data_IF_425094929045
#
_entry.id   IF_425094929045
#
_cell.length_a   1.000
_cell.length_b   1.000
_cell.length_c   1.000
_cell.angle_alpha   90.00
_cell.angle_beta   90.00
_cell.angle_gamma   90.00
#
_symmetry.space_group_name_H-M   'P 1'
#
loop_
_entity.id
_entity.type
_entity.pdbx_description
1 polymer ?
#
# COMPACT_ATOMS: atom_id res chain seq x y z
N UNK A 1 -29.84 20.78 5.44
CA UNK A 1 -28.78 19.66 5.52
C UNK A 1 -28.84 19.86 3.35
N UNK A 2 -27.53 19.48 3.52
CA UNK A 2 -27.13 19.85 2.15
C UNK A 2 -26.91 18.27 1.34
N UNK A 3 -27.70 18.32 0.35
CA UNK A 3 -27.92 16.67 -0.07
C UNK A 3 -26.31 16.76 -0.66
N UNK A 4 -25.13 15.54 -0.21
CA UNK A 4 -24.49 15.21 -0.95
C UNK A 4 -24.81 14.42 -2.09
N UNK A 5 -24.44 15.27 -3.22
CA UNK A 5 -24.76 14.95 -4.59
C UNK A 5 -24.15 13.49 -4.87
N UNK A 6 -24.84 12.19 -3.92
CA UNK A 6 -24.27 10.83 -4.87
C UNK A 6 -23.63 10.57 -6.59
N UNK A 7 -22.57 11.30 -6.56
CA UNK A 7 -21.81 11.48 -7.78
C UNK A 7 -21.52 10.02 -8.12
N UNK A 8 -22.20 9.18 -9.27
CA UNK A 8 -22.91 8.10 -9.67
C UNK A 8 -21.04 7.36 -9.41
N UNK A 9 -21.17 6.18 -8.70
CA UNK A 9 -20.28 5.13 -9.01
C UNK A 9 -19.59 4.53 -9.69
N UNK A 10 -19.83 4.74 -11.16
CA UNK A 10 -18.99 4.69 -11.84
C UNK A 10 -18.21 5.31 -12.65
N UNK A 11 -17.02 4.53 -12.82
CA UNK A 11 -15.59 5.16 -12.97
C UNK A 11 -15.75 5.94 -14.50
N UNK A 12 -14.92 6.66 -14.91
CA UNK A 12 -15.08 7.15 -16.00
C UNK A 12 -14.44 6.52 -17.28
N UNK A 13 -13.59 5.54 -17.01
CA UNK A 13 -12.92 4.59 -18.10
C UNK A 13 -13.45 3.39 -17.20
N UNK A 14 -13.96 2.12 -17.96
CA UNK A 14 -14.80 0.92 -18.25
C UNK A 14 -14.24 0.26 -19.01
N UNK A 15 -13.93 -1.34 -18.60
CA UNK A 15 -13.66 -2.74 -19.69
C UNK A 15 -14.72 -2.31 -20.37
N UNK A 16 -14.67 -2.84 -21.51
CA UNK A 16 -16.27 -3.00 -22.69
C UNK A 16 -17.20 -3.66 -21.65
N UNK A 17 -17.03 -5.20 -21.37
CA UNK A 17 -17.93 -5.84 -20.84
C UNK A 17 -17.98 -5.74 -19.47
N UNK A 18 -17.96 -4.61 -18.56
CA UNK A 18 -18.80 -4.17 -17.41
C UNK A 18 -18.86 -2.92 -17.36
N UNK A 19 -19.52 -2.46 -18.93
CA UNK A 19 -20.39 -1.14 -18.80
C UNK A 19 -21.73 -1.16 -18.47
N UNK A 20 -22.19 -2.11 -18.47
CA UNK A 20 -23.50 -2.50 -18.48
C UNK A 20 -23.73 -3.08 -16.51
N UNK A 21 -22.28 -3.51 -15.91
CA UNK A 21 -22.77 -3.81 -14.57
C UNK A 21 -23.04 -3.49 -13.57
N UNK A 22 -23.66 -2.35 -13.75
CA UNK A 22 -24.30 -1.14 -12.95
C UNK A 22 -23.16 -0.30 -11.89
N UNK A 23 -23.55 0.27 -10.97
CA UNK A 23 -22.53 0.98 -10.10
C UNK A 23 -21.80 0.00 -9.31
N UNK A 24 -20.73 0.91 -8.81
CA UNK A 24 -19.66 0.74 -7.20
C UNK A 24 -20.68 0.62 -6.69
N UNK A 25 -20.46 -0.59 -5.29
CA UNK A 25 -20.87 -0.58 -4.29
C UNK A 25 -19.72 0.58 -3.11
N UNK A 26 -20.44 0.87 -2.58
CA UNK A 26 -19.27 1.34 -1.20
C UNK A 26 -19.76 0.70 0.12
N UNK A 27 -18.30 -0.02 0.36
CA UNK A 27 -18.34 -1.41 1.59
C UNK A 27 -17.17 -0.75 2.87
N UNK A 28 -17.67 -0.63 3.84
CA UNK A 28 -16.86 -0.31 5.32
C UNK A 28 -15.81 -1.49 5.32
N UNK A 29 -14.18 -0.80 5.11
CA UNK A 29 -13.17 -1.54 4.89
C UNK A 29 -13.44 -3.14 6.20
N UNK A 30 -14.05 -2.55 7.33
CA UNK A 30 -14.20 -3.91 8.04
C UNK A 30 -15.35 -4.76 7.67
N UNK A 31 -15.80 -4.86 7.02
CA UNK A 31 -16.71 -6.00 5.79
C UNK A 31 -15.12 -6.61 5.16
N UNK A 32 -14.69 -6.16 4.73
CA UNK A 32 -13.71 -6.37 3.58
C UNK A 32 -12.17 -7.41 3.65
N UNK A 33 -12.20 -6.86 5.49
CA UNK A 33 -10.86 -7.12 6.14
C UNK A 33 -11.30 -7.32 7.67
N UNK A 34 -9.65 -7.70 8.41
CA UNK A 34 -9.94 -7.81 9.86
C UNK A 34 -8.30 -7.00 10.07
N UNK A 35 -8.38 -6.52 11.25
CA UNK A 35 -6.75 -6.45 11.57
C UNK A 35 -6.39 -7.54 12.35
N UNK A 36 -4.88 -7.79 11.55
CA UNK A 36 -4.18 -8.36 12.33
C UNK A 36 -3.36 -8.00 13.22
N UNK A 37 -3.53 -8.45 14.76
CA UNK A 37 -3.23 -7.90 15.89
C UNK A 37 -1.68 -8.52 16.79
N UNK A 38 -1.70 -9.70 15.53
CA UNK A 38 -0.78 -10.97 16.06
C UNK A 38 0.87 -10.39 16.19
N UNK A 39 1.03 -10.67 18.12
CA UNK A 39 2.61 -10.26 18.46
C UNK A 39 3.66 -11.25 18.16
N UNK A 40 5.11 -11.15 17.52
CA UNK A 40 6.18 -11.94 17.75
C UNK A 40 6.85 -11.76 19.10
N UNK A 41 5.77 -12.45 19.98
CA UNK A 41 5.84 -12.73 21.69
C UNK A 41 7.08 -13.37 21.75
N UNK A 42 7.21 -14.57 20.81
CA UNK A 42 8.34 -15.39 21.44
C UNK A 42 9.66 -14.95 20.84
N UNK A 43 9.86 -13.78 19.73
CA UNK A 43 11.01 -13.41 19.17
C UNK A 43 11.29 -13.89 18.33
N UNK A 44 10.71 -14.99 17.41
CA UNK A 44 11.19 -15.93 16.38
C UNK A 44 11.63 -15.22 15.05
N UNK A 45 10.51 -14.17 14.85
CA UNK A 45 10.83 -13.13 13.56
C UNK A 45 11.41 -12.13 13.75
N UNK A 46 12.97 -11.69 13.05
CA UNK A 46 13.64 -11.18 12.97
C UNK A 46 14.21 -10.01 11.77
N UNK A 47 12.97 -9.88 11.11
CA UNK A 47 12.83 -9.44 9.83
C UNK A 47 11.57 -8.25 9.93
N UNK A 48 12.70 -6.91 10.07
CA UNK A 48 11.97 -5.82 9.96
C UNK A 48 11.36 -5.32 9.15
N UNK A 49 10.18 -4.93 8.84
CA UNK A 49 9.70 -4.36 7.50
C UNK A 49 9.06 -2.84 8.06
N UNK A 50 9.02 -1.98 7.20
CA UNK A 50 8.65 -0.68 7.47
C UNK A 50 7.88 -0.53 5.96
N UNK A 51 6.97 0.98 5.98
CA UNK A 51 6.08 1.26 4.86
C UNK A 51 6.11 2.78 4.73
N UNK A 52 6.94 2.63 3.35
CA UNK A 52 7.55 3.23 2.68
C UNK A 52 6.66 4.42 1.75
N UNK A 53 6.08 5.55 1.66
CA UNK A 53 5.37 6.30 0.92
C UNK A 53 5.94 6.24 -0.52
N UNK A 54 6.83 5.96 -1.21
CA UNK A 54 7.82 5.71 -2.38
C UNK A 54 7.67 4.36 -2.76
N UNK A 55 8.12 3.65 -1.55
CA UNK A 55 8.51 1.68 -2.32
C UNK A 55 7.25 0.95 -1.68
N UNK A 56 6.20 1.72 -0.67
CA UNK A 56 5.43 0.75 -0.20
C UNK A 56 6.24 -0.27 1.03
N UNK A 57 5.67 -1.54 1.18
CA UNK A 57 6.74 -2.21 2.51
C UNK A 57 8.07 -3.12 1.76
N UNK A 58 8.82 -2.61 2.28
CA UNK A 58 10.30 -3.10 2.08
C UNK A 58 10.94 -3.13 3.84
N UNK A 59 11.97 -4.20 3.89
CA UNK A 59 12.77 -4.16 4.47
C UNK A 59 13.69 -2.82 5.48
N UNK A 60 13.48 -3.12 6.61
CA UNK A 60 14.21 -1.55 6.99
C UNK A 60 15.57 -1.67 6.99
N UNK A 61 15.90 -2.48 6.65
CA UNK A 61 17.86 -2.61 6.48
C UNK A 61 18.25 -2.28 5.44
N UNK A 62 17.24 -2.61 4.17
CA UNK A 62 17.47 -1.73 3.08
C UNK A 62 16.97 -0.56 2.45
N UNK A 63 16.35 0.00 3.31
CA UNK A 63 15.62 1.45 3.37
C UNK A 63 16.82 2.31 4.14
N UNK A 64 17.01 2.10 5.75
CA UNK A 64 18.21 2.52 6.14
C UNK A 64 19.56 2.13 6.30
N UNK A 65 19.92 3.18 6.29
CA UNK A 65 21.79 2.63 6.41
C UNK A 65 21.85 2.08 7.64
N UNK A 66 21.37 2.24 8.76
CA UNK A 66 21.22 2.35 10.02
C UNK A 66 19.89 1.51 10.46
N UNK A 67 20.45 -0.19 11.36
CA UNK A 67 19.78 -0.74 11.89
C UNK A 67 18.53 0.53 13.33
N UNK A 68 17.29 0.33 12.72
CA UNK A 68 16.62 1.05 13.80
C UNK A 68 16.12 0.51 15.00
N UNK A 69 15.64 -0.71 14.47
CA UNK A 69 15.00 -1.85 15.48
C UNK A 69 16.70 -2.35 16.35
N UNK A 70 16.94 -1.63 17.36
CA UNK A 70 17.51 -2.72 18.67
C UNK A 70 17.37 -3.96 18.59
N UNK A 71 18.08 -4.85 18.35
CA UNK A 71 17.81 -6.16 18.24
C UNK A 71 17.61 -7.04 19.27
N UNK A 72 16.61 -6.25 20.08
CA UNK A 72 16.68 -6.44 21.81
C UNK A 72 15.44 -6.30 21.72
N UNK A 73 14.04 -5.89 21.29
CA UNK A 73 12.84 -5.89 21.69
C UNK A 73 11.91 -5.30 20.63
N UNK A 74 11.89 -6.79 19.83
CA UNK A 74 10.49 -6.84 18.70
C UNK A 74 9.88 -7.67 19.11
N UNK A 75 9.46 -8.20 20.33
CA UNK A 75 8.05 -9.23 21.18
C UNK A 75 7.02 -8.14 20.82
N UNK A 76 7.05 -7.05 21.08
CA UNK A 76 5.70 -6.30 21.06
C UNK A 76 5.73 -5.43 19.43
N UNK A 77 6.08 -6.36 18.25
CA UNK A 77 5.82 -5.70 17.30
C UNK A 77 4.98 -6.38 16.34
N UNK A 78 3.88 -6.13 15.92
CA UNK A 78 3.12 -7.00 15.14
C UNK A 78 4.03 -8.28 13.71
N UNK A 79 3.37 -8.90 13.61
CA UNK A 79 3.59 -10.23 13.22
C UNK A 79 2.73 -9.18 11.68
N UNK A 80 3.78 -9.48 10.63
CA UNK A 80 2.74 -9.25 8.86
C UNK A 80 3.10 -9.84 8.12
N UNK A 81 2.02 -11.38 7.48
CA UNK A 81 2.37 -12.08 6.52
C UNK A 81 2.61 -11.47 5.03
N UNK A 82 3.03 -12.44 4.11
CA UNK A 82 2.67 -11.77 2.27
C UNK A 82 1.29 -11.47 2.40
N UNK A 83 1.17 -10.45 1.37
CA UNK A 83 -0.70 -10.39 1.41
C UNK A 83 -1.21 -9.41 2.18
N UNK A 84 -0.85 -9.34 3.69
CA UNK A 84 -1.34 -8.16 4.46
C UNK A 84 -1.24 -6.76 4.13
N UNK A 85 -1.78 -6.13 3.96
CA UNK A 85 -2.26 -4.65 4.18
C UNK A 85 -1.47 -3.97 5.42
N UNK A 86 -0.90 -2.88 5.16
CA UNK A 86 -0.21 -1.87 6.63
C UNK A 86 -0.24 -0.34 5.59
N UNK A 87 -0.94 -0.09 6.95
CA UNK A 87 -1.19 1.85 7.07
C UNK A 87 -0.30 2.44 7.95
N UNK A 88 0.73 3.01 7.29
CA UNK A 88 1.50 3.70 8.67
C UNK A 88 0.93 5.53 8.20
N UNK A 89 0.50 6.22 9.81
CA UNK A 89 0.33 7.33 9.97
C UNK A 89 1.17 8.40 9.99
N UNK A 90 2.24 8.26 9.33
CA UNK A 90 3.45 9.08 9.22
C UNK A 90 2.97 10.00 7.54
N UNK A 91 2.98 11.01 8.20
CA UNK A 91 2.59 12.00 6.93
C UNK A 91 4.25 12.17 5.81
N UNK A 92 3.46 12.72 4.70
CA UNK A 92 4.77 13.31 3.68
C UNK A 92 4.20 13.95 2.59
N UNK A 93 5.07 14.48 1.59
CA UNK A 93 4.28 15.19 0.89
C UNK A 93 3.51 13.81 -0.29
N UNK A 94 4.02 12.89 0.06
CA UNK A 94 3.80 11.73 -1.67
C UNK A 94 3.11 11.13 -0.62
N UNK A 95 2.71 11.14 0.47
CA UNK A 95 1.79 10.48 1.07
C UNK A 95 0.68 11.39 2.44
N UNK A 96 -0.18 12.47 2.04
CA UNK A 96 -0.63 13.48 2.94
C UNK A 96 -1.62 12.84 4.18
N UNK A 97 -1.98 11.57 4.10
CA UNK A 97 -2.97 10.83 4.85
C UNK A 97 -1.64 9.81 5.86
N UNK A 98 -0.91 9.49 5.02
CA UNK A 98 -0.01 8.75 5.46
C UNK A 98 -0.65 6.95 4.19
N UNK A 99 0.60 6.56 3.80
CA UNK A 99 0.71 5.12 2.93
C UNK A 99 -0.27 4.03 3.23
N UNK A 100 -1.08 3.62 2.55
CA UNK A 100 -1.65 2.22 2.58
C UNK A 100 -0.78 1.17 1.35
N UNK A 101 -0.49 0.61 2.06
CA UNK A 101 0.63 -0.55 0.70
C UNK A 101 0.08 -1.63 1.03
N UNK A 102 0.39 -3.37 0.16
CA UNK A 102 0.73 -4.75 0.19
C UNK A 102 1.96 -4.47 0.37
N UNK A 103 1.76 -5.88 1.59
CA UNK A 103 2.95 -6.43 1.61
C UNK A 103 3.56 -7.34 0.28
N UNK A 104 4.35 -7.24 -0.32
CA UNK A 104 4.40 -8.14 -1.45
C UNK A 104 5.85 -9.05 -1.61
N UNK A 105 6.30 -8.87 0.09
CA UNK A 105 7.85 -9.42 -0.20
C UNK A 105 7.98 -10.91 1.32
N UNK A 106 7.82 -10.52 2.03
CA UNK A 106 7.65 -11.87 2.96
C UNK A 106 7.09 -11.97 4.12
N UNK A 107 6.98 -12.78 5.08
CA UNK A 107 6.47 -12.71 6.76
C UNK A 107 7.47 -11.73 7.71
N UNK A 108 7.37 -11.00 8.07
CA UNK A 108 8.78 -10.33 9.18
C UNK A 108 7.74 -9.87 10.30
N UNK A 109 7.75 -8.75 10.37
CA UNK A 109 7.41 -7.72 12.11
C UNK A 109 7.79 -6.33 11.69
N UNK A 110 6.69 -5.71 11.99
CA UNK A 110 6.73 -4.16 12.07
C UNK A 110 5.92 -3.36 13.43
N UNK A 111 6.25 -2.53 13.29
CA UNK A 111 6.43 -1.48 14.80
C UNK A 111 4.91 -1.35 14.97
N UNK A 112 4.48 -1.79 16.24
CA UNK A 112 2.76 -1.20 16.74
C UNK A 112 1.97 -0.29 16.68
N UNK A 113 3.30 1.28 15.81
CA UNK A 113 2.48 2.12 15.32
C UNK A 113 1.90 2.30 14.08
N UNK A 114 1.47 1.19 13.59
CA UNK A 114 1.11 0.56 12.24
C UNK A 114 -0.01 0.27 12.37
N UNK A 115 -0.97 0.23 11.37
CA UNK A 115 -2.30 -0.36 11.62
C UNK A 115 -2.02 -1.58 10.38
N UNK A 116 -1.89 -2.77 10.85
CA UNK A 116 -2.10 -4.52 10.19
C UNK A 116 -3.30 -4.81 9.83
N UNK A 117 -3.61 -4.78 8.57
CA UNK A 117 -5.04 -5.50 8.02
C UNK A 117 -4.36 -6.64 7.47
N UNK A 118 -5.87 -7.23 7.28
CA UNK A 118 -5.74 -8.65 5.85
C UNK A 118 -7.12 -8.92 5.57
N UNK A 119 -7.30 -8.54 4.14
CA UNK A 119 -8.28 -9.20 3.29
C UNK A 119 -9.12 -10.27 3.61
N UNK A 120 -10.39 -10.56 3.54
CA UNK A 120 -10.79 -11.86 3.84
C UNK A 120 -10.54 -13.05 2.23
N UNK A 121 -10.67 -12.17 1.25
CA UNK A 121 -10.53 -12.64 -0.15
C UNK A 121 -8.49 -12.40 -0.26
N UNK A 122 -8.28 -13.40 -1.05
CA UNK A 122 -7.16 -13.37 -1.48
C UNK A 122 -6.64 -12.81 -2.61
N UNK A 123 -7.44 -12.48 -3.26
CA UNK A 123 -7.66 -11.83 -5.23
C UNK A 123 -8.23 -10.35 -4.56
N UNK A 124 -7.15 -9.58 -3.91
CA UNK A 124 -7.29 -8.34 -3.30
C UNK A 124 -6.67 -6.99 -3.71
N UNK A 125 -5.59 -7.48 -4.79
CA UNK A 125 -4.90 -6.46 -5.82
C UNK A 125 -5.55 -5.17 -6.44
N UNK A 126 -6.95 -5.28 -6.30
CA UNK A 126 -7.33 -4.28 -7.12
C UNK A 126 -7.48 -3.28 -5.74
N UNK A 127 -7.31 -3.86 -4.61
CA UNK A 127 -7.36 -2.83 -3.21
C UNK A 127 -5.82 -2.22 -3.06
N UNK A 128 -4.75 -2.80 -3.35
CA UNK A 128 -3.55 -2.26 -3.60
C UNK A 128 -3.29 -0.92 -4.25
N UNK A 129 -4.03 -1.18 -5.79
CA UNK A 129 -3.86 -0.38 -6.63
C UNK A 129 -5.23 1.22 -6.37
N UNK A 130 -5.36 0.77 -5.46
CA UNK A 130 -7.02 1.61 -5.09
C UNK A 130 -6.38 2.80 -3.84
N UNK A 131 -5.72 1.91 -3.03
CA UNK A 131 -4.71 2.75 -2.17
C UNK A 131 -3.55 3.70 -2.31
N UNK A 132 -2.93 3.64 -4.28
CA UNK A 132 -2.36 4.33 -4.34
C UNK A 132 -2.95 5.60 -5.13
N UNK A 133 -4.27 5.43 -5.15
CA UNK A 133 -5.21 7.39 -5.65
C UNK A 133 -5.72 7.99 -4.52
N UNK A 134 -5.81 8.70 -4.89
CA UNK A 134 -6.37 9.41 -3.60
C UNK A 134 -7.91 9.49 -2.94
N UNK A 135 -8.58 8.49 -3.34
CA UNK A 135 -10.03 8.44 -3.44
C UNK A 135 -10.46 8.26 -2.01
N UNK A 136 -10.00 7.72 -0.78
CA UNK A 136 -10.06 7.37 0.69
C UNK A 136 -9.27 8.51 1.34
N UNK A 137 -8.55 9.86 0.63
CA UNK A 137 -8.01 10.64 1.50
C UNK A 137 -8.95 11.56 1.75
N UNK A 138 -10.31 11.78 1.15
CA UNK A 138 -10.79 12.83 1.90
C UNK A 138 -11.57 12.32 3.27
N UNK A 139 -12.26 10.86 3.26
CA UNK A 139 -12.45 10.03 4.46
C UNK A 139 -11.44 10.45 5.88
N UNK A 140 -10.10 10.16 5.16
CA UNK A 140 -9.43 9.98 6.40
C UNK A 140 -8.78 11.69 6.97
N UNK A 141 -9.07 12.59 6.31
CA UNK A 141 -9.32 13.75 6.58
C UNK A 141 -10.33 14.16 7.40
N UNK A 142 -11.69 13.74 7.48
CA UNK A 142 -12.56 14.20 8.16
C UNK A 142 -12.92 13.42 9.67
N UNK A 143 -12.28 11.91 9.53
CA UNK A 143 -12.41 11.07 10.58
C UNK A 143 -11.18 11.34 11.49
N UNK A 144 -9.99 11.85 10.96
CA UNK A 144 -8.42 12.03 11.66
C UNK A 144 -9.22 13.50 12.35
N UNK A 145 -7.54 13.09 13.52
CA UNK A 145 -7.83 14.28 14.17
C UNK A 145 -5.83 14.73 14.22
N UNK A 146 -5.84 16.12 14.14
CA UNK A 146 -4.08 16.05 14.25
C UNK A 146 -4.00 15.99 15.69
N UNK A 147 -3.06 14.69 15.53
CA UNK A 147 -2.58 14.60 17.02
C UNK A 147 -1.81 15.67 17.32
N UNK A 148 -1.22 15.43 18.70
CA UNK A 148 0.02 16.48 19.73
C UNK A 148 1.34 16.51 18.73
N UNK A 149 1.40 15.65 18.02
CA UNK A 149 2.58 15.48 17.34
C UNK A 149 1.99 15.74 15.17
N UNK A 150 2.92 16.71 14.79
CA UNK A 150 1.98 17.34 13.49
C UNK A 150 2.56 16.34 11.86
N UNK A 151 2.97 15.33 12.47
CA UNK A 151 4.11 14.45 11.60
C UNK A 151 2.85 13.32 11.23
N UNK A 152 1.75 12.87 11.89
CA UNK A 152 1.00 11.38 11.98
C UNK A 152 -0.58 12.17 11.89
N UNK A 153 -1.03 11.22 11.00
CA UNK A 153 -2.58 11.15 11.04
C UNK A 153 -2.95 10.20 12.86
N UNK A 154 -4.07 10.95 13.17
CA UNK A 154 -4.92 10.56 14.29
C UNK A 154 -5.78 9.67 14.31
N UNK A 155 -5.83 8.60 14.21
CA UNK A 155 -7.18 7.85 13.66
C UNK A 155 -7.47 6.67 14.27
N UNK A 156 -8.52 6.92 14.80
CA UNK A 156 -9.37 5.26 15.91
C UNK A 156 -8.89 4.00 15.17
N UNK A 157 -8.85 2.99 15.61
CA UNK A 157 -8.61 1.97 14.94
C UNK A 157 -10.35 1.56 14.40
N UNK A 158 -11.58 2.13 15.02
CA UNK A 158 -13.11 2.03 14.20
C UNK A 158 -13.03 2.53 13.49
N UNK A 159 -12.76 3.83 13.63
CA UNK A 159 -12.75 4.80 12.15
C UNK A 159 -11.76 4.43 10.93
N UNK A 160 -10.99 3.77 11.31
CA UNK A 160 -9.79 3.15 9.95
C UNK A 160 -10.41 2.52 9.51
N UNK A 161 -11.38 1.32 10.24
CA UNK A 161 -11.79 0.15 9.92
C UNK A 161 -13.11 0.20 9.33
N UNK A 162 -14.14 1.43 9.67
CA UNK A 162 -14.99 2.42 9.06
C UNK A 162 -14.92 2.78 7.48
N UNK A 163 -13.79 3.14 6.73
CA UNK A 163 -13.23 3.51 5.70
C UNK A 163 -14.74 2.93 4.72
N UNK A 164 -15.07 3.74 3.82
CA UNK A 164 -15.88 3.49 2.78
C UNK A 164 -14.74 3.08 1.56
N UNK A 165 -14.71 1.60 1.17
CA UNK A 165 -14.65 1.56 0.26
C UNK A 165 -15.08 0.87 -1.26
N UNK A 166 -14.57 1.66 -2.00
CA UNK A 166 -15.36 1.03 -3.60
C UNK A 166 -15.34 -0.38 -3.86
N UNK A 167 -16.34 -0.98 -4.03
CA UNK A 167 -16.13 -2.62 -4.57
C UNK A 167 -17.54 -2.82 -5.82
N UNK A 168 -16.96 -3.29 -6.52
CA UNK A 168 -17.23 -4.12 -7.84
C UNK A 168 -17.26 -5.30 -7.92
N UNK A 169 -18.01 -6.24 -8.86
CA UNK A 169 -17.98 -7.88 -9.30
C UNK A 169 -16.32 -7.99 -9.36
N UNK A 170 -16.49 -8.94 -8.41
CA UNK A 170 -15.28 -9.80 -8.51
C UNK A 170 -13.92 -10.18 -9.60
N UNK A 171 -14.52 -10.29 -10.96
CA UNK A 171 -13.84 -10.62 -12.45
C UNK A 171 -13.49 -8.87 -12.66
N UNK A 172 -14.37 -8.15 -12.40
CA UNK A 172 -13.93 -6.39 -12.91
C UNK A 172 -12.64 -5.93 -12.17
N UNK A 173 -12.41 -6.26 -10.58
CA UNK A 173 -11.53 -6.23 -9.66
C UNK A 173 -10.30 -6.78 -9.80
N UNK A 174 -10.14 -8.21 -10.62
CA UNK A 174 -9.28 -9.18 -11.13
C UNK A 174 -8.75 -8.05 -12.50
N UNK A 175 -9.59 -7.65 -13.77
CA UNK A 175 -9.26 -7.15 -14.59
C UNK A 175 -9.10 -6.15 -14.53
N UNK A 176 -9.33 -5.08 -13.81
CA UNK A 176 -8.36 -3.61 -13.21
C UNK A 176 -7.11 -4.43 -12.62
N UNK A 177 -6.91 -4.98 -11.89
CA UNK A 177 -5.76 -5.12 -10.99
C UNK A 177 -5.01 -5.64 -12.00
N UNK A 178 -4.76 -7.01 -12.86
CA UNK A 178 -4.71 -7.21 -14.10
C UNK A 178 -3.62 -6.51 -14.98
N UNK A 179 -4.62 -5.50 -15.36
CA UNK A 179 -3.91 -4.40 -16.34
C UNK A 179 -3.03 -3.99 -15.93
N UNK A 180 -3.46 -3.31 -14.57
CA UNK A 180 -2.27 -2.24 -13.93
C UNK A 180 -0.94 -2.96 -13.88
N UNK A 181 -1.37 -4.26 -12.96
CA UNK A 181 0.06 -5.19 -12.75
C UNK A 181 0.57 -5.27 -13.75
N UNK A 182 0.08 -5.42 -15.19
CA UNK A 182 0.56 -5.87 -16.61
C UNK A 182 1.35 -4.61 -16.97
N UNK A 183 1.28 -3.21 -16.63
CA UNK A 183 1.48 -2.32 -16.97
C UNK A 183 2.93 -1.99 -15.73
N UNK A 184 2.77 -2.21 -14.82
CA UNK A 184 4.00 -2.03 -13.73
C UNK A 184 4.91 -3.11 -14.25
N UNK A 185 4.96 -4.46 -14.58
CA UNK A 185 5.68 -5.15 -14.96
C UNK A 185 6.30 -4.82 -16.46
N UNK A 186 5.50 -3.93 -17.45
CA UNK A 186 6.53 -3.37 -18.72
C UNK A 186 7.08 -2.24 -18.26
N UNK A 187 6.50 -1.13 -17.35
CA UNK A 187 7.40 -0.19 -16.68
C UNK A 187 8.99 -0.99 -16.35
N UNK A 188 8.77 -2.04 -15.58
CA UNK A 188 10.09 -2.51 -14.98
C UNK A 188 11.39 -3.20 -15.77
N UNK A 189 10.60 -3.43 -16.92
CA UNK A 189 11.53 -4.51 -17.94
C UNK A 189 12.23 -3.18 -18.82
N UNK A 190 11.45 -2.50 -18.76
CA UNK A 190 12.00 -0.93 -19.60
C UNK A 190 12.89 -0.23 -18.81
N UNK A 191 12.73 -0.31 -17.87
CA UNK A 191 13.31 0.41 -16.86
C UNK A 191 14.95 -0.51 -16.73
N UNK A 192 14.76 -1.67 -17.07
CA UNK A 192 16.08 -2.65 -16.49
C UNK A 192 16.86 -2.83 -17.99
N UNK A 193 16.00 -2.56 -18.75
CA UNK A 193 16.89 -2.43 -20.74
C UNK A 193 17.27 -1.31 -20.24
N UNK A 194 16.61 -0.19 -19.97
CA UNK A 194 17.55 1.47 -20.25
C UNK A 194 18.69 1.38 -19.23
N UNK A 195 18.49 0.89 -17.81
CA UNK A 195 19.85 0.47 -16.88
C UNK A 195 20.97 0.32 -18.13
N UNK A 196 20.32 -1.57 -18.03
CA UNK A 196 21.23 -2.29 -19.17
C UNK A 196 22.08 -1.25 -20.08
N UNK A 197 21.73 -0.50 -21.03
CA UNK A 197 21.92 -0.21 -22.14
C UNK A 197 22.63 1.45 -21.66
N UNK A 198 22.94 2.04 -20.67
CA UNK A 198 23.44 2.98 -20.05
C UNK A 198 24.81 2.44 -19.37
N UNK A 199 24.99 1.25 -18.55
CA UNK A 199 26.33 0.59 -18.48
C UNK A 199 26.84 0.12 -19.50
N UNK A 200 26.28 -0.56 -20.89
CA UNK A 200 26.68 -0.60 -21.85
C UNK A 200 27.32 0.28 -22.54
N UNK A 201 27.19 1.46 -22.65
CA UNK A 201 26.99 2.73 -23.10
C UNK A 201 28.42 3.32 -22.19
N UNK A 202 28.57 2.91 -21.03
CA UNK A 202 29.30 3.93 -20.32
C UNK A 202 30.58 2.77 -20.67
N UNK A 203 30.98 1.41 -20.53
CA UNK A 203 31.94 0.37 -20.85
C UNK A 203 32.47 0.84 -22.44
N UNK A 204 31.72 1.01 -23.16
CA UNK A 204 32.18 1.65 -24.98
C UNK A 204 33.26 3.19 -24.74
N UNK A 205 32.20 3.61 -23.75
CA UNK A 205 33.17 4.91 -23.86
C UNK A 205 34.53 4.92 -23.40
N UNK A 206 34.18 3.81 -22.33
CA UNK A 206 36.29 4.10 -21.54
C UNK A 206 36.86 2.99 -22.40
N UNK A 207 36.35 1.66 -23.39
CA UNK A 207 36.95 1.47 -24.85
C UNK A 207 37.32 1.99 -26.09
N UNK A 208 36.69 3.19 -26.70
CA UNK A 208 36.85 3.90 -27.41
C UNK A 208 37.42 4.83 -27.34
N UNK A 209 37.80 5.52 -26.45
CA UNK A 209 39.12 6.78 -26.27
C UNK A 209 39.81 5.88 -25.52
N UNK A 210 41.07 6.25 -25.99
CA UNK A 210 42.29 6.35 -25.18
C UNK A 210 42.76 6.27 -23.75
N UNK A 211 43.42 5.97 -22.77
CA UNK A 211 43.54 6.71 -21.39
C UNK A 211 44.56 7.41 -21.48
#
# INVERSE_FOLDING_TARGET
MKETENRGRVPRLRFPEFRESGEWETIPLSQLAKRSTQKNNRGELNSVLTNSAEFGVVDQRDYFDKDIATQGNLEGYFVIEKGDYVYNPRISKMAPVGPISKNNIATGVMSPLYTVFRFNNSHNDFFAYYFKTTGWHQYMRQTSSTGARHDRVAVTNGDFMAMPLPVTLLEEQQKIADCLSSLDNLITLEAQKLGALKTHKKGLMQQLFPA
#
